data_IF_095187506528
#
_entry.id   IF_095187506528
#
_cell.length_a   1.000
_cell.length_b   1.000
_cell.length_c   1.000
_cell.angle_alpha   90.00
_cell.angle_beta   90.00
_cell.angle_gamma   90.00
#
_symmetry.space_group_name_H-M   'P 1'
#
loop_
_entity.id
_entity.type
_entity.pdbx_description
1 polymer ?
#
# COMPACT_ATOMS: atom_id res chain seq x y z
N UNK A 1 19.67 -10.25 -12.43
CA UNK A 1 18.43 -10.14 -11.37
C UNK A 1 17.37 -9.22 -11.70
N UNK A 2 16.28 -9.56 -11.24
CA UNK A 2 15.56 -8.64 -11.81
C UNK A 2 15.70 -6.98 -10.53
N UNK A 3 14.92 -6.02 -11.20
CA UNK A 3 15.12 -4.90 -10.31
C UNK A 3 13.83 -4.10 -10.06
N UNK A 4 13.30 -4.25 -9.15
CA UNK A 4 12.19 -3.58 -8.19
C UNK A 4 12.46 -2.14 -7.52
N UNK A 5 11.17 -1.50 -7.78
CA UNK A 5 11.11 0.07 -7.41
C UNK A 5 9.79 -0.09 -6.23
N UNK A 6 10.20 0.13 -4.39
CA UNK A 6 8.86 0.46 -4.06
C UNK A 6 8.52 1.74 -3.49
N UNK A 7 7.75 2.10 -3.65
CA UNK A 7 7.30 3.37 -3.57
C UNK A 7 6.59 3.05 -1.44
N UNK A 8 7.00 3.99 -0.63
CA UNK A 8 6.04 3.38 0.95
C UNK A 8 6.79 2.48 0.88
N UNK A 9 8.27 2.04 1.20
CA UNK A 9 9.09 1.36 1.39
C UNK A 9 9.40 1.47 3.30
N UNK A 10 8.97 2.58 3.85
CA UNK A 10 8.94 2.44 5.40
C UNK A 10 7.60 2.36 5.48
N UNK A 11 6.98 1.84 5.03
CA UNK A 11 5.58 1.42 5.91
C UNK A 11 5.48 -0.16 6.13
N UNK A 12 4.61 -0.52 6.58
CA UNK A 12 4.25 -1.99 7.04
C UNK A 12 4.34 -2.70 5.95
N UNK A 13 4.04 -2.51 4.96
CA UNK A 13 3.79 -3.96 3.81
C UNK A 13 5.04 -3.11 2.87
N UNK A 14 5.58 -2.12 2.84
CA UNK A 14 6.87 -1.65 2.23
C UNK A 14 8.17 -2.27 2.54
N UNK A 15 7.87 -2.68 3.80
CA UNK A 15 9.08 -3.13 4.85
C UNK A 15 9.31 -4.63 4.26
N UNK A 16 7.47 -4.99 4.61
CA UNK A 16 7.81 -6.63 4.17
C UNK A 16 8.25 -7.36 2.63
N UNK A 17 7.66 -6.70 1.94
CA UNK A 17 7.90 -6.40 0.92
C UNK A 17 9.64 -6.48 -0.05
N UNK A 18 10.60 -5.14 0.86
CA UNK A 18 11.78 -5.36 0.69
C UNK A 18 12.42 -6.69 1.39
N UNK A 19 11.86 -6.92 2.11
CA UNK A 19 12.32 -8.59 2.25
C UNK A 19 12.00 -9.51 1.52
N UNK A 20 11.04 -9.76 1.48
CA UNK A 20 10.97 -10.75 0.57
C UNK A 20 11.28 -10.84 -0.75
N UNK A 21 11.54 -9.45 -1.41
CA UNK A 21 12.49 -9.37 -3.07
C UNK A 21 13.29 -9.41 -2.69
N UNK A 22 14.40 -8.84 -1.77
CA UNK A 22 15.88 -9.24 -1.24
C UNK A 22 16.10 -10.99 -1.29
N UNK A 23 15.49 -11.28 -0.11
CA UNK A 23 15.02 -13.17 -0.57
C UNK A 23 14.94 -13.61 -1.49
N UNK A 24 14.27 -13.02 -2.63
CA UNK A 24 14.33 -13.79 -4.03
C UNK A 24 15.32 -13.15 -4.92
N UNK A 25 16.32 -12.87 -4.82
CA UNK A 25 17.44 -12.33 -5.09
C UNK A 25 17.18 -11.19 -6.32
N UNK A 26 15.97 -9.99 -5.62
CA UNK A 26 15.91 -8.79 -6.66
C UNK A 26 17.20 -7.82 -6.09
N UNK A 27 17.23 -6.64 -7.38
CA UNK A 27 17.78 -5.46 -6.63
C UNK A 27 16.55 -4.67 -6.37
N UNK A 28 16.53 -4.24 -5.11
CA UNK A 28 15.56 -3.39 -4.55
C UNK A 28 15.52 -1.79 -4.44
N UNK A 29 14.68 -1.17 -4.75
CA UNK A 29 14.83 0.03 -4.65
C UNK A 29 13.64 0.91 -3.76
N UNK A 30 14.15 1.49 -2.66
CA UNK A 30 13.10 2.22 -1.94
C UNK A 30 13.00 4.02 -2.31
N UNK A 31 11.48 3.58 -2.63
CA UNK A 31 11.30 5.07 -2.62
C UNK A 31 11.04 6.33 -1.29
N UNK A 32 11.76 6.13 -0.82
CA UNK A 32 11.44 7.58 0.52
C UNK A 32 11.20 9.39 0.70
N UNK A 33 10.58 9.31 1.01
CA UNK A 33 10.35 10.81 0.89
C UNK A 33 11.16 11.92 1.79
N UNK A 34 11.81 12.37 1.30
CA UNK A 34 12.62 13.48 2.14
C UNK A 34 11.96 14.39 3.62
N UNK A 35 12.59 13.88 4.45
CA UNK A 35 12.02 14.84 6.10
C UNK A 35 13.70 15.60 6.27
N UNK A 36 12.98 16.35 7.68
CA UNK A 36 13.99 17.32 8.09
C UNK A 36 15.32 16.01 8.72
N UNK A 37 14.85 15.27 9.32
CA UNK A 37 15.27 14.07 10.02
C UNK A 37 14.89 12.88 9.19
N UNK A 38 16.34 11.97 8.74
CA UNK A 38 15.97 10.90 8.65
C UNK A 38 15.62 9.82 9.55
N UNK A 39 14.53 9.33 9.01
CA UNK A 39 13.78 8.38 9.36
C UNK A 39 13.49 7.10 8.58
N UNK A 40 13.94 5.62 8.94
CA UNK A 40 14.20 4.50 8.44
C UNK A 40 12.83 4.32 8.56
N UNK A 41 11.56 3.90 9.52
CA UNK A 41 10.45 3.51 9.94
C UNK A 41 11.05 2.03 9.78
N UNK A 42 10.12 1.50 9.06
CA UNK A 42 10.33 -0.09 9.31
C UNK A 42 11.18 -0.92 8.61
N UNK A 43 11.94 0.05 7.90
CA UNK A 43 13.10 -0.76 7.27
C UNK A 43 14.81 -0.69 7.74
N UNK A 44 14.85 0.13 9.11
CA UNK A 44 15.54 0.40 9.59
C UNK A 44 17.25 -0.97 9.94
N UNK A 45 16.73 -2.40 10.20
CA UNK A 45 17.28 -3.35 9.89
C UNK A 45 18.14 -3.68 8.99
N UNK A 46 17.40 -3.14 7.31
CA UNK A 46 17.66 -3.25 5.96
C UNK A 46 18.46 -2.46 5.39
N UNK A 47 18.94 -0.84 5.96
CA UNK A 47 19.91 -0.41 5.95
C UNK A 47 21.07 -0.26 6.04
N UNK A 48 21.73 -0.68 4.23
CA UNK A 48 23.40 -0.91 4.26
C UNK A 48 23.17 -2.50 3.63
N UNK A 49 22.01 -3.02 3.66
CA UNK A 49 21.84 -4.10 2.70
C UNK A 49 22.56 -4.36 1.38
N UNK A 50 23.02 -4.87 0.68
CA UNK A 50 23.93 -4.79 -0.54
C UNK A 50 23.01 -4.22 -1.61
N UNK A 51 22.14 -5.32 -1.82
CA UNK A 51 20.87 -4.72 -3.22
C UNK A 51 19.88 -3.85 -2.58
N UNK A 52 19.95 -3.23 -1.57
CA UNK A 52 18.76 -2.16 -1.17
C UNK A 52 19.31 -0.84 -1.34
N UNK A 53 18.80 -0.25 -2.44
CA UNK A 53 18.96 1.22 -2.77
C UNK A 53 17.75 1.97 -2.03
N UNK A 54 18.12 3.41 -1.73
CA UNK A 54 17.37 4.38 -0.98
C UNK A 54 17.26 5.45 -2.14
N UNK A 55 16.17 5.86 -2.11
CA UNK A 55 16.11 6.77 -3.23
C UNK A 55 15.20 8.17 -3.06
N UNK A 56 15.28 9.51 -3.13
CA UNK A 56 14.02 10.34 -2.67
C UNK A 56 13.45 10.70 -3.82
N UNK A 57 12.05 11.03 -3.17
CA UNK A 57 10.81 11.32 -4.18
C UNK A 57 9.69 11.78 -3.90
N UNK A 58 8.91 12.07 -4.33
CA UNK A 58 7.87 12.36 -3.68
C UNK A 58 6.16 11.74 -4.83
N UNK A 59 5.08 11.13 -4.39
CA UNK A 59 4.50 11.19 -5.39
C UNK A 59 3.62 12.35 -6.01
N UNK A 60 3.60 13.55 -5.28
CA UNK A 60 3.21 14.67 -6.20
C UNK A 60 4.37 15.29 -6.81
N UNK A 61 5.18 14.96 -7.02
CA UNK A 61 6.17 15.39 -8.15
C UNK A 61 6.63 14.37 -9.40
N UNK A 62 6.14 14.43 -9.97
CA UNK A 62 6.70 13.84 -11.37
C UNK A 62 8.16 13.79 -12.09
N UNK A 63 8.88 14.89 -11.49
CA UNK A 63 9.94 14.88 -12.18
C UNK A 63 11.03 14.39 -10.91
N UNK A 64 10.77 13.99 -9.71
CA UNK A 64 11.33 13.11 -9.00
C UNK A 64 11.36 11.37 -8.75
N UNK A 65 9.99 11.26 -9.66
CA UNK A 65 9.41 9.62 -9.98
C UNK A 65 9.88 9.36 -11.32
N UNK A 66 10.12 10.05 -12.15
CA UNK A 66 10.93 9.87 -13.64
C UNK A 66 12.29 9.48 -13.01
N UNK A 67 13.15 10.57 -12.58
CA UNK A 67 14.17 10.50 -11.82
C UNK A 67 14.93 8.74 -11.15
N UNK A 68 13.70 8.69 -10.30
CA UNK A 68 13.58 7.23 -9.73
C UNK A 68 13.63 6.30 -10.67
N UNK A 69 12.73 6.09 -11.21
CA UNK A 69 12.60 5.19 -12.13
C UNK A 69 13.79 5.21 -13.78
N UNK A 70 14.26 6.27 -14.15
CA UNK A 70 15.11 5.98 -14.37
C UNK A 70 16.96 5.63 -13.64
N UNK A 71 16.93 5.67 -12.47
CA UNK A 71 18.25 5.51 -11.86
C UNK A 71 17.94 3.88 -11.29
N UNK A 72 16.61 3.63 -10.83
CA UNK A 72 16.36 1.83 -10.93
C UNK A 72 16.34 1.07 -11.80
N UNK A 73 16.06 1.68 -13.10
CA UNK A 73 16.21 0.70 -14.33
C UNK A 73 15.04 -0.27 -13.91
N UNK A 74 13.67 -0.17 -13.18
CA UNK A 74 12.41 -1.41 -12.51
C UNK A 74 12.11 -2.16 -13.44
N UNK A 75 12.23 -3.46 -13.17
CA UNK A 75 11.31 -4.21 -13.86
C UNK A 75 10.17 -4.73 -13.66
N UNK A 76 9.90 -3.94 -12.15
CA UNK A 76 8.61 -4.17 -11.66
C UNK A 76 8.40 -2.78 -10.58
N UNK A 77 7.79 -1.87 -10.73
CA UNK A 77 7.16 -1.09 -9.87
C UNK A 77 5.94 -1.51 -9.05
N UNK A 78 5.86 -1.22 -7.05
CA UNK A 78 4.88 -2.08 -5.99
C UNK A 78 4.94 -0.49 -5.95
N UNK A 79 3.17 0.25 -6.17
CA UNK A 79 2.89 1.61 -5.39
C UNK A 79 2.14 1.28 -4.27
N UNK A 80 3.28 1.28 -3.45
CA UNK A 80 2.74 1.33 -1.96
C UNK A 80 2.74 2.18 -0.96
N UNK A 81 2.74 3.67 -1.91
CA UNK A 81 3.10 4.77 -1.13
C UNK A 81 1.29 5.56 -1.04
N UNK A 82 0.83 5.69 0.14
CA UNK A 82 -0.23 6.50 0.55
C UNK A 82 -0.29 7.69 1.87
N UNK A 83 -1.42 8.66 1.75
CA UNK A 83 -1.68 8.56 3.06
C UNK A 83 -3.17 7.49 3.61
N UNK A 84 -3.00 6.92 4.48
CA UNK A 84 -3.37 5.65 4.14
C UNK A 84 -4.59 5.51 5.68
N UNK A 85 -4.57 6.71 7.03
CA UNK A 85 -4.96 6.46 7.35
C UNK A 85 -6.24 7.61 7.39
N UNK A 86 -7.55 6.63 7.41
CA UNK A 86 -9.19 6.76 6.92
C UNK A 86 -9.73 8.41 7.50
N UNK A 87 -8.90 8.48 8.78
CA UNK A 87 -9.70 9.55 9.86
C UNK A 87 -8.92 10.81 9.17
N UNK A 88 -7.59 10.75 8.54
CA UNK A 88 -6.92 11.98 8.15
C UNK A 88 -7.76 12.24 6.65
N UNK A 89 -8.43 11.72 6.53
CA UNK A 89 -8.84 12.08 4.99
C UNK A 89 -9.96 13.66 5.02
N UNK A 90 -10.78 13.26 6.32
CA UNK A 90 -11.33 14.00 6.56
C UNK A 90 -11.33 15.57 6.92
N UNK A 91 -9.93 15.08 7.42
CA UNK A 91 -9.17 16.40 7.86
C UNK A 91 -8.40 16.77 6.74
N UNK A 92 -7.49 16.31 5.71
CA UNK A 92 -7.11 16.76 4.80
C UNK A 92 -7.12 16.00 3.68
N UNK A 93 -8.46 16.18 3.04
CA UNK A 93 -9.14 15.29 1.60
C UNK A 93 -8.06 15.56 0.46
N UNK A 94 -7.63 17.14 0.42
CA UNK A 94 -7.24 17.34 -0.74
C UNK A 94 -5.48 16.74 -0.82
N UNK A 95 -4.48 16.81 0.15
CA UNK A 95 -3.48 16.28 0.27
C UNK A 95 -3.85 14.25 0.02
N UNK A 96 -5.08 13.90 0.73
CA UNK A 96 -5.08 12.86 0.49
C UNK A 96 -5.45 12.40 -0.87
N UNK A 97 -5.79 13.13 -1.80
CA UNK A 97 -6.47 13.25 -3.30
C UNK A 97 -4.91 13.81 -4.18
N UNK A 98 -4.33 13.95 -3.86
CA UNK A 98 -2.70 14.67 -4.34
C UNK A 98 -2.41 13.42 -4.42
N UNK A 99 -2.29 12.87 -3.07
CA UNK A 99 -1.21 11.80 -2.61
C UNK A 99 -1.73 10.49 -3.62
N UNK A 100 -2.86 9.77 -3.30
CA UNK A 100 -3.55 8.68 -3.42
C UNK A 100 -4.47 8.73 -4.62
N UNK A 101 -4.61 9.43 -5.67
CA UNK A 101 -5.29 10.15 -6.77
C UNK A 101 -4.12 10.34 -7.96
N UNK A 102 -3.64 11.47 -8.10
CA UNK A 102 -2.85 12.30 -8.79
C UNK A 102 -1.46 11.54 -8.85
N UNK A 103 -0.91 11.60 -7.70
CA UNK A 103 0.56 10.20 -6.98
C UNK A 103 0.28 8.90 -8.06
N UNK A 104 -0.55 8.12 -8.21
CA UNK A 104 -0.82 7.45 -9.04
C UNK A 104 -0.57 7.44 -10.07
N UNK A 105 -1.67 8.72 -10.85
CA UNK A 105 -0.84 9.07 -12.20
C UNK A 105 0.38 9.19 -12.62
N UNK A 106 1.01 10.08 -11.66
CA UNK A 106 2.05 10.65 -11.93
C UNK A 106 3.63 9.01 -11.86
N UNK A 107 2.75 8.27 -10.99
CA UNK A 107 4.16 7.19 -11.40
C UNK A 107 3.58 6.30 -12.53
N UNK A 108 2.43 6.00 -12.83
CA UNK A 108 1.89 5.61 -14.36
C UNK A 108 2.83 6.30 -15.35
N UNK A 109 2.81 7.71 -15.50
CA UNK A 109 3.46 8.99 -16.01
C UNK A 109 5.18 8.25 -16.18
N UNK A 110 5.63 8.53 -15.32
CA UNK A 110 6.79 8.09 -15.17
C UNK A 110 7.08 7.09 -15.63
N UNK A 111 6.32 5.89 -15.08
CA UNK A 111 6.79 4.62 -16.25
C UNK A 111 6.56 4.61 -17.60
N UNK A 112 5.39 5.28 -18.34
CA UNK A 112 5.23 5.32 -19.60
C UNK A 112 6.34 6.05 -20.25
N UNK A 113 7.04 7.32 -19.57
CA UNK A 113 8.01 8.19 -20.19
C UNK A 113 9.35 7.65 -20.25
N UNK A 114 9.67 6.21 -19.19
CA UNK A 114 10.91 5.89 -19.21
C UNK A 114 11.11 4.12 -19.40
N UNK A 115 10.39 3.92 -19.06
CA UNK A 115 10.11 2.01 -19.27
C UNK A 115 8.54 1.03 -19.24
N UNK A 116 8.16 1.40 -20.23
CA UNK A 116 6.46 1.14 -20.27
C UNK A 116 6.55 -0.40 -20.94
N UNK A 117 7.61 -1.04 -20.49
CA UNK A 117 7.34 -2.36 -20.59
C UNK A 117 7.51 -3.01 -18.88
N UNK A 118 7.88 -1.95 -18.21
CA UNK A 118 7.83 -2.47 -16.36
C UNK A 118 6.74 -2.62 -16.01
N UNK A 119 6.69 -3.73 -15.07
CA UNK A 119 5.25 -3.92 -14.38
C UNK A 119 5.11 -3.41 -13.48
N UNK A 120 3.25 -3.05 -13.23
CA UNK A 120 3.25 -1.99 -12.16
C UNK A 120 2.18 -2.74 -11.17
N UNK A 121 2.25 -2.88 -9.91
CA UNK A 121 1.58 -3.18 -9.16
C UNK A 121 0.94 -1.71 -8.17
N UNK A 122 -0.68 -1.74 -7.95
CA UNK A 122 -1.23 -0.49 -7.53
C UNK A 122 -2.01 -1.29 -5.97
N UNK A 123 -1.59 -0.57 -5.37
CA UNK A 123 -2.23 -0.59 -3.89
C UNK A 123 -3.45 -0.27 -4.02
N UNK A 124 -4.83 -0.76 -4.02
CA UNK A 124 -6.05 -0.59 -4.15
C UNK A 124 -6.33 -1.09 -2.53
N UNK A 125 -7.79 -1.01 -2.56
CA UNK A 125 -7.91 -1.04 -0.87
C UNK A 125 -9.83 -1.29 -0.80
N UNK A 126 -10.05 -2.75 0.17
CA UNK A 126 -11.57 -2.68 0.21
C UNK A 126 -12.42 -1.63 0.40
N UNK A 127 -12.01 -0.38 1.35
CA UNK A 127 -12.70 1.00 1.28
C UNK A 127 -13.05 1.34 0.33
N UNK A 128 -12.64 0.86 -1.23
CA UNK A 128 -13.40 0.87 -2.28
C UNK A 128 -14.97 1.01 -2.18
N UNK A 129 -15.06 -0.35 -1.69
CA UNK A 129 -16.66 -1.47 -1.71
C UNK A 129 -17.57 -0.50 -0.19
N UNK A 130 -17.04 0.35 0.56
CA UNK A 130 -17.87 1.01 1.24
C UNK A 130 -19.09 0.81 1.82
N UNK A 131 -20.59 1.40 0.91
CA UNK A 131 -21.44 1.12 1.04
C UNK A 131 -21.53 -0.34 0.45
N UNK A 132 -21.53 -1.75 0.65
CA UNK A 132 -21.31 -2.38 0.54
C UNK A 132 -22.54 -3.42 -0.29
N UNK A 133 -21.96 -3.49 -1.92
CA UNK A 133 -23.47 -3.48 -2.69
C UNK A 133 -23.76 -5.26 -2.84
N UNK A 134 -22.59 -6.51 -2.59
CA UNK A 134 -22.88 -7.54 -2.78
C UNK A 134 -21.38 -8.40 -1.81
N UNK A 135 -22.11 -9.27 -1.68
CA UNK A 135 -21.44 -10.36 -0.30
C UNK A 135 -21.38 -11.90 -0.78
N UNK A 136 -20.00 -12.08 -1.09
CA UNK A 136 -18.86 -11.76 -0.65
C UNK A 136 -18.47 -10.60 -1.52
N UNK A 137 -17.89 -9.56 -1.43
CA UNK A 137 -16.89 -8.74 -2.59
C UNK A 137 -16.23 -9.80 -3.43
N UNK A 138 -16.35 -9.13 -4.64
CA UNK A 138 -15.03 -9.55 -5.53
C UNK A 138 -14.55 -8.71 -6.80
N UNK A 139 -13.90 -8.82 -7.72
CA UNK A 139 -13.42 -7.63 -8.43
C UNK A 139 -14.52 -7.01 -9.80
N UNK A 140 -15.95 -7.97 -9.79
CA UNK A 140 -16.79 -7.22 -10.51
C UNK A 140 -18.30 -6.34 -9.21
N UNK A 141 -17.75 -6.24 -7.84
CA UNK A 141 -18.75 -5.91 -7.09
C UNK A 141 -18.46 -4.70 -7.46
N UNK A 142 -19.89 -3.62 -7.61
CA UNK A 142 -19.88 -2.10 -7.70
C UNK A 142 -19.23 -1.29 -6.21
N UNK A 143 -18.33 -0.45 -6.47
CA UNK A 143 -18.05 0.29 -5.63
C UNK A 143 -18.46 1.56 -5.17
N UNK A 144 -18.50 1.86 -3.91
CA UNK A 144 -19.70 2.66 -3.52
C UNK A 144 -18.57 3.50 -2.37
N UNK A 145 -17.67 4.28 -2.54
CA UNK A 145 -16.69 4.78 -1.16
C UNK A 145 -17.69 5.65 -0.51
N UNK A 146 -16.85 5.63 0.75
CA UNK A 146 -17.70 6.25 1.96
C UNK A 146 -16.65 7.16 2.83
N UNK A 147 -15.70 7.12 2.17
CA UNK A 147 -14.68 8.27 2.81
C UNK A 147 -13.50 8.87 1.70
N UNK A 148 -13.40 10.22 1.74
CA UNK A 148 -12.46 10.49 0.98
C UNK A 148 -11.04 10.13 0.06
N UNK A 149 -10.54 9.09 1.44
CA UNK A 149 -9.49 7.84 1.61
C UNK A 149 -9.82 7.29 0.07
N UNK A 150 -11.88 6.43 0.42
CA UNK A 150 -12.07 5.61 -0.38
C UNK A 150 -12.41 6.04 -2.15
N UNK A 151 -12.58 7.34 -1.79
CA UNK A 151 -12.94 8.06 -3.40
C UNK A 151 -11.48 8.12 -4.04
N UNK A 152 -10.31 8.80 -3.42
CA UNK A 152 -8.72 8.95 -3.74
C UNK A 152 -8.22 7.21 -4.06
N UNK A 153 -8.73 6.64 -3.70
CA UNK A 153 -8.30 5.05 -3.86
C UNK A 153 -8.71 4.59 -4.87
N UNK A 154 -9.99 5.23 -4.73
CA UNK A 154 -10.98 4.40 -6.43
C UNK A 154 -10.59 5.20 -7.56
N UNK A 155 -10.18 6.08 -7.74
CA UNK A 155 -9.22 7.60 -8.69
C UNK A 155 -8.30 5.94 -8.69
N UNK A 156 -7.59 6.12 -8.31
CA UNK A 156 -6.08 5.35 -8.19
C UNK A 156 -6.25 3.73 -8.88
N UNK A 157 -6.98 3.03 -8.26
CA UNK A 157 -7.50 1.80 -9.51
C UNK A 157 -7.92 2.20 -10.62
N UNK A 158 -9.34 3.09 -10.98
CA UNK A 158 -9.65 2.84 -11.89
C UNK A 158 -8.68 3.95 -13.32
N UNK A 159 -7.57 5.12 -12.61
CA UNK A 159 -6.45 4.80 -13.53
C UNK A 159 -5.52 3.72 -14.17
N UNK A 160 -5.23 2.93 -12.85
CA UNK A 160 -4.48 2.08 -13.17
C UNK A 160 -4.86 0.89 -14.77
N UNK A 161 -6.25 0.90 -14.25
CA UNK A 161 -6.78 0.03 -15.38
C UNK A 161 -7.11 0.57 -16.84
N UNK A 162 -7.38 1.77 -16.69
CA UNK A 162 -7.30 2.59 -17.84
C UNK A 162 -5.92 2.63 -18.75
N UNK A 163 -4.69 2.66 -17.69
CA UNK A 163 -3.57 2.74 -18.41
C UNK A 163 -3.15 1.62 -19.55
N UNK A 164 -3.70 0.39 -17.97
CA UNK A 164 -3.49 -1.24 -18.69
C UNK A 164 -4.12 -1.29 -20.02
N UNK A 165 -5.62 -0.96 -19.96
CA UNK A 165 -6.30 -0.99 -21.56
C UNK A 165 -5.85 -0.02 -22.95
N UNK A 166 -5.46 1.18 -22.41
CA UNK A 166 -5.01 2.56 -23.40
C UNK A 166 -3.84 2.04 -23.74
N UNK A 167 -2.51 1.73 -22.57
CA UNK A 167 -1.38 2.10 -23.23
C UNK A 167 -0.57 0.23 -23.41
N UNK A 168 -1.77 -0.46 -23.13
CA UNK A 168 -0.90 -1.59 -23.09
C UNK A 168 0.31 -2.00 -21.90
N UNK A 169 0.13 -1.17 -20.99
CA UNK A 169 0.68 -1.62 -19.86
C UNK A 169 0.41 -2.71 -18.77
N UNK A 170 1.65 -3.37 -18.23
CA UNK A 170 1.38 -4.37 -17.66
C UNK A 170 1.13 -3.82 -16.19
N UNK A 171 0.18 -3.55 -15.71
CA UNK A 171 -0.56 -3.11 -14.64
C UNK A 171 -1.99 -3.76 -13.66
N UNK A 172 -1.54 -3.87 -12.62
CA UNK A 172 -2.30 -5.01 -11.55
C UNK A 172 -2.79 -4.11 -10.47
N UNK A 173 -4.08 -4.05 -10.25
CA UNK A 173 -4.80 -3.69 -8.82
C UNK A 173 -4.49 -4.48 -8.35
N UNK A 174 -4.46 -4.88 -6.59
CA UNK A 174 -4.75 -5.42 -5.48
C UNK A 174 -5.75 -4.54 -4.65
N UNK A 175 -7.10 -5.23 -4.50
CA UNK A 175 -8.05 -4.65 -3.84
C UNK A 175 -7.97 -5.66 -2.28
N UNK A 176 -7.05 -4.96 -1.18
CA UNK A 176 -6.74 -5.24 -0.46
C UNK A 176 -7.76 -5.06 0.71
N UNK A 177 -8.13 -6.50 1.63
CA UNK A 177 -8.48 -5.87 2.75
C UNK A 177 -7.52 -5.76 4.02
N UNK A 178 -7.94 -5.21 4.99
CA UNK A 178 -6.93 -5.58 6.32
C UNK A 178 -6.31 -6.32 6.41
N UNK A 179 -5.05 -6.28 7.05
CA UNK A 179 -3.52 -6.53 6.91
C UNK A 179 -2.78 -6.18 7.83
N UNK A 180 -2.88 -6.94 8.55
CA UNK A 180 -2.09 -6.38 9.66
C UNK A 180 -0.37 -6.91 10.11
N UNK A 181 0.15 -6.24 10.95
CA UNK A 181 0.99 -6.66 11.82
C UNK A 181 1.83 -6.09 12.79
N UNK A 182 3.06 -6.41 13.69
CA UNK A 182 3.78 -5.79 14.55
C UNK A 182 4.22 -4.38 14.06
N UNK A 183 4.48 -3.82 12.86
CA UNK A 183 4.83 -3.18 12.36
C UNK A 183 3.57 -2.01 11.59
N UNK A 184 2.43 -2.53 11.62
CA UNK A 184 1.09 -1.51 11.82
C UNK A 184 1.35 -0.12 12.72
N UNK A 185 1.11 1.05 11.89
CA UNK A 185 1.01 2.16 12.91
C UNK A 185 0.00 2.12 13.40
N UNK A 186 0.42 2.65 14.99
CA UNK A 186 -0.33 2.64 16.30
C UNK A 186 -1.83 3.44 16.26
N UNK A 187 -2.37 4.38 15.74
CA UNK A 187 -3.55 4.87 15.16
C UNK A 187 -4.27 3.77 14.49
N UNK A 188 -3.67 2.79 13.83
CA UNK A 188 -4.68 1.69 13.79
C UNK A 188 -5.32 0.76 14.72
N UNK A 189 -6.84 0.80 14.70
CA UNK A 189 -7.11 -0.69 15.90
C UNK A 189 -6.24 -1.54 16.06
N UNK A 190 -5.97 -3.13 15.52
CA UNK A 190 -5.67 -3.79 16.31
C UNK A 190 -4.07 -3.51 16.69
N UNK A 191 -2.87 -2.37 16.16
CA UNK A 191 -1.99 -1.97 16.29
C UNK A 191 -2.55 -1.48 17.83
N UNK A 192 -3.56 -0.24 17.92
CA UNK A 192 -3.93 0.50 19.12
C UNK A 192 -4.50 -0.63 20.29
N UNK A 193 -4.96 -1.58 19.87
CA UNK A 193 -5.39 -2.49 21.23
C UNK A 193 -4.23 -3.15 21.40
N UNK A 194 -3.11 -3.69 20.72
CA UNK A 194 -1.81 -4.45 21.54
C UNK A 194 -1.01 -3.65 21.99
N UNK A 195 -0.81 -2.44 21.65
CA UNK A 195 0.38 -1.39 22.49
C UNK A 195 -0.90 -1.07 23.83
N UNK A 196 -1.87 -0.42 23.89
CA UNK A 196 -2.63 -0.11 25.11
C UNK A 196 -2.65 -1.44 26.16
N UNK A 197 -2.82 -2.72 25.59
CA UNK A 197 -2.61 -4.15 26.24
C UNK A 197 -1.73 -4.23 27.40
N UNK A 198 -0.65 -4.20 26.57
CA UNK A 198 0.69 -4.39 26.67
C UNK A 198 1.04 -2.81 27.78
N UNK A 199 0.51 -1.85 27.70
CA UNK A 199 0.94 -0.70 28.44
C UNK A 199 0.12 -0.82 29.81
N UNK A 200 -1.13 -1.27 29.51
CA UNK A 200 -2.13 -1.28 30.51
C UNK A 200 -1.75 -2.55 31.67
N UNK A 201 -1.05 -3.77 31.03
CA UNK A 201 -0.54 -4.96 31.56
C UNK A 201 0.77 -4.33 32.63
N UNK A 202 1.56 -3.40 31.73
CA UNK A 202 2.72 -2.84 32.58
C UNK A 202 2.55 -1.49 33.71
N UNK A 203 0.99 -1.26 33.73
CA UNK A 203 0.67 0.15 35.01
C UNK A 203 0.66 1.07 34.00
N UNK A 204 1.19 1.62 33.25
CA UNK A 204 1.52 2.36 32.46
C UNK A 204 -0.02 3.02 31.72
N UNK A 205 -0.75 2.64 31.58
CA UNK A 205 -2.05 3.20 31.15
C UNK A 205 -3.59 2.52 32.04
N UNK A 206 -4.54 2.92 32.35
CA UNK A 206 -5.49 2.46 32.88
C UNK A 206 -6.75 1.68 31.79
N UNK A 207 -6.70 2.58 31.12
CA UNK A 207 -7.83 1.82 29.47
C UNK A 207 -7.55 2.48 28.26
N UNK A 208 -8.54 2.19 27.59
CA UNK A 208 -8.03 1.89 26.17
C UNK A 208 -9.69 2.56 25.48
N UNK A 209 -10.02 3.79 24.66
CA UNK A 209 -10.55 3.93 24.44
C UNK A 209 -11.29 3.61 23.02
N UNK A 210 -12.08 3.02 22.55
CA UNK A 210 -12.30 1.92 21.34
C UNK A 210 -13.56 2.79 20.79
N UNK A 211 -13.45 3.07 19.59
CA UNK A 211 -15.14 3.33 19.07
C UNK A 211 -15.73 2.29 18.38
N UNK A 212 -17.13 1.94 17.07
CA UNK A 212 -17.63 1.05 17.16
C UNK A 212 -17.03 -0.13 17.33
N UNK A 213 -17.02 -1.17 18.61
CA UNK A 213 -16.65 -2.40 18.65
C UNK A 213 -17.41 -3.62 18.47
N UNK A 214 -18.45 -3.21 17.49
CA UNK A 214 -19.30 -3.96 16.51
C UNK A 214 -18.93 -3.97 14.70
N UNK A 215 -17.96 -2.91 14.80
CA UNK A 215 -17.29 -3.03 12.85
C UNK A 215 -16.66 -4.34 12.92
N UNK A 216 -16.88 -4.64 11.49
CA UNK A 216 -16.78 -6.07 11.01
C UNK A 216 -15.95 -5.84 10.15
N UNK A 217 -14.56 -6.61 10.13
CA UNK A 217 -13.05 -6.51 9.61
C UNK A 217 -12.74 -7.74 8.98
N UNK A 218 -12.33 -8.23 7.83
CA UNK A 218 -10.84 -9.15 7.52
C UNK A 218 -9.82 -9.09 7.71
N UNK A 219 -9.34 -9.39 8.50
CA UNK A 219 -7.66 -9.20 8.92
C UNK A 219 -6.47 -10.32 8.84
N UNK A 220 -5.66 -9.77 7.22
CA UNK A 220 -4.71 -11.14 7.44
C UNK A 220 -3.46 -10.80 7.74
N UNK A 221 -2.57 -11.24 7.49
CA UNK A 221 -1.60 -10.89 8.13
C UNK A 221 -0.35 -10.23 6.82
N UNK A 222 0.05 -9.28 7.07
CA UNK A 222 1.20 -8.30 5.87
C UNK A 222 1.75 -9.12 5.26
N UNK A 223 2.56 -10.32 5.51
CA UNK A 223 3.37 -11.12 4.33
C UNK A 223 3.02 -11.93 3.72
N UNK A 224 1.32 -12.53 4.00
CA UNK A 224 0.57 -13.07 3.14
C UNK A 224 -0.12 -12.21 1.74
N UNK A 225 0.54 -10.89 2.27
CA UNK A 225 -0.92 -9.60 1.36
C UNK A 225 0.46 -9.40 0.22
N UNK A 226 1.69 -9.12 0.89
CA UNK A 226 2.97 -9.10 -0.06
C UNK A 226 3.54 -9.72 -0.72
N UNK A 227 3.04 -11.06 -0.16
CA UNK A 227 3.75 -12.19 -1.22
C UNK A 227 2.46 -12.50 -2.62
N UNK A 228 1.18 -12.29 -2.06
CA UNK A 228 -0.33 -11.90 -3.26
C UNK A 228 0.73 -10.80 -3.96
N UNK A 229 0.54 -9.40 -3.52
CA UNK A 229 1.32 -8.30 -4.28
C UNK A 229 2.55 -8.75 -5.46
N UNK A 230 3.51 -9.65 -5.41
CA UNK A 230 4.66 -10.47 -5.69
C UNK A 230 4.29 -11.33 -7.19
N UNK A 231 3.23 -12.18 -6.37
CA UNK A 231 2.29 -13.03 -7.42
C UNK A 231 1.58 -12.50 -8.45
N UNK A 232 0.87 -11.43 -8.47
CA UNK A 232 0.19 -10.43 -9.51
C UNK A 232 1.00 -10.01 -10.33
N UNK A 233 2.42 -9.82 -10.04
CA UNK A 233 3.25 -9.20 -11.14
C UNK A 233 4.56 -10.63 -11.78
N UNK A 234 3.79 -11.79 -11.34
CA UNK A 234 4.55 -12.82 -12.13
C UNK A 234 3.66 -13.37 -13.12
N UNK A 235 2.11 -13.29 -12.78
CA UNK A 235 1.03 -13.53 -14.28
C UNK A 235 1.50 -13.37 -15.51
N UNK A 236 1.47 -14.29 -16.27
CA UNK A 236 0.92 -13.52 -17.82
C UNK A 236 0.88 -12.54 -18.55
N UNK A 237 -0.99 -12.26 -17.68
CA UNK A 237 -1.76 -11.31 -17.61
C UNK A 237 -2.55 -10.38 -17.26
N UNK A 238 -2.21 -9.10 -16.73
CA UNK A 238 -2.62 -8.05 -15.80
C UNK A 238 -3.87 -7.95 -15.17
N UNK A 239 -4.04 -7.94 -14.26
CA UNK A 239 -5.60 -7.90 -14.10
C UNK A 239 -5.85 -7.54 -12.63
N UNK A 240 -6.94 -7.07 -12.34
CA UNK A 240 -7.35 -6.72 -10.39
C UNK A 240 -7.67 -7.66 -9.72
N UNK A 241 -7.68 -7.76 -8.36
CA UNK A 241 -7.21 -9.18 -7.58
C UNK A 241 -7.97 -8.55 -6.18
N UNK A 242 -9.08 -9.11 -5.61
CA UNK A 242 -9.29 -9.46 -4.18
C UNK A 242 -8.17 -10.49 -3.48
N UNK A 243 -7.85 -9.49 -2.35
CA UNK A 243 -6.95 -10.15 -1.18
C UNK A 243 -7.39 -10.21 -0.27
N UNK A 244 -8.21 -10.88 0.67
CA UNK A 244 -8.73 -11.12 1.88
C UNK A 244 -8.75 -12.38 2.32
N UNK A 245 -9.00 -12.89 3.60
CA UNK A 245 -8.91 -14.13 4.48
C UNK A 245 -9.99 -15.00 3.67
N UNK A 246 -11.47 -14.21 4.16
CA UNK A 246 -12.55 -14.47 3.44
C UNK A 246 -13.38 -14.93 5.16
N UNK A 247 -12.24 -14.82 6.09
CA UNK A 247 -12.77 -14.55 7.67
C UNK A 247 -13.41 -13.11 8.08
N UNK A 248 -14.56 -13.09 8.68
CA UNK A 248 -14.95 -11.60 9.47
C UNK A 248 -15.22 -11.54 10.72
N UNK A 249 -14.28 -11.04 11.07
CA UNK A 249 -14.23 -10.55 13.17
C UNK A 249 -14.90 -9.28 13.19
N UNK A 250 -15.51 -9.08 14.64
CA UNK A 250 -15.39 -7.90 14.95
C UNK A 250 -14.31 -7.19 16.14
N UNK A 251 -14.16 -6.43 16.34
CA UNK A 251 -12.85 -5.57 16.88
C UNK A 251 -13.53 -5.84 18.29
N UNK A 252 -14.70 -6.25 19.24
CA UNK A 252 -15.29 -6.71 19.82
C UNK A 252 -14.41 -8.51 20.24
N UNK A 253 -14.52 -8.92 19.08
CA UNK A 253 -14.06 -10.05 19.11
C UNK A 253 -12.41 -10.35 19.10
N UNK A 254 -11.88 -9.23 18.90
CA UNK A 254 -10.19 -8.94 18.48
C UNK A 254 -9.76 -8.50 20.28
#
# INVERSE_FOLDING_TARGET
>A
MKKALITGITGQDGSYLAELLLSKNYEVYGVMRRKAKLDYGNIEHLVGAEHLHLIYADMTDLVSLVNAMRTSDADEVYNLAAQSFVATSWEQPIATADINSIGVTNMLEAIRMTKPSCRFYQASTSEMFGLVQEIPQKESTPFYPRSPYGVAKLYGHWITKNYRESYEMFACSGILFNHESERRGKEFVTRKITDAAARIAAGKQEFVELGNMDSKRDWGHSKDYVYAMWLMLQQDEPDDFVVATGETRTVREF
#
